data_IF_308808718420
#
_entry.id   IF_308808718420
#
_cell.length_a   1.000
_cell.length_b   1.000
_cell.length_c   1.000
_cell.angle_alpha   90.00
_cell.angle_beta   90.00
_cell.angle_gamma   90.00
#
_symmetry.space_group_name_H-M   'P 1'
#
loop_
_entity.id
_entity.type
_entity.pdbx_description
1 polymer ?
#
# COMPACT_ATOMS: atom_id res chain seq x y z
N UNK A 1 14.52 -0.76 56.10
CA UNK A 1 15.17 -0.26 55.14
C UNK A 1 15.42 -0.70 53.79
N UNK A 2 16.19 -1.98 53.86
CA UNK A 2 16.50 -2.87 53.31
C UNK A 2 15.53 -3.27 51.99
N UNK A 3 13.99 -3.86 52.71
CA UNK A 3 12.96 -4.10 52.32
C UNK A 3 12.52 -2.84 51.02
N UNK A 4 12.13 -1.54 51.77
CA UNK A 4 11.89 -0.66 50.29
C UNK A 4 12.95 -0.85 49.27
N UNK A 5 14.00 -0.57 49.06
CA UNK A 5 14.83 -0.83 48.44
C UNK A 5 14.77 -1.96 47.09
N UNK A 6 14.37 -3.26 48.19
CA UNK A 6 14.57 -4.34 47.34
C UNK A 6 13.31 -4.14 46.16
N UNK A 7 11.91 -3.50 46.40
CA UNK A 7 10.70 -2.63 46.27
C UNK A 7 11.24 -2.18 45.19
N UNK A 8 11.64 -1.39 45.39
CA UNK A 8 12.49 0.45 44.27
C UNK A 8 12.76 -0.64 43.20
N UNK A 9 13.91 -1.35 43.45
CA UNK A 9 14.76 -2.37 42.20
C UNK A 9 13.18 -3.33 41.33
N UNK A 10 12.45 -3.95 42.12
CA UNK A 10 11.54 -4.62 41.36
C UNK A 10 10.46 -3.19 40.01
N UNK A 11 10.42 -2.73 41.04
CA UNK A 11 9.42 -1.89 40.94
C UNK A 11 10.59 -0.96 39.47
N UNK A 12 11.49 -0.69 39.51
CA UNK A 12 12.35 -0.01 38.17
C UNK A 12 12.49 -1.29 36.79
N UNK A 13 12.43 -2.65 37.80
CA UNK A 13 12.62 -3.68 36.44
C UNK A 13 11.43 -3.64 35.74
N UNK A 14 10.22 -3.76 36.60
CA UNK A 14 8.80 -3.95 36.01
C UNK A 14 8.57 -2.75 35.00
N UNK A 15 9.26 -1.63 35.58
CA UNK A 15 9.02 -0.34 33.82
C UNK A 15 10.05 -0.42 33.10
N UNK A 16 11.05 -0.88 33.19
CA UNK A 16 11.72 -0.94 31.94
C UNK A 16 11.24 -2.39 31.37
N UNK A 17 10.94 -3.45 31.43
CA UNK A 17 10.15 -4.53 30.73
C UNK A 17 8.97 -3.78 30.43
N UNK A 18 8.60 -3.27 30.82
CA UNK A 18 7.05 -2.10 30.35
C UNK A 18 7.37 -1.04 29.22
N UNK A 19 8.95 -0.77 29.04
CA UNK A 19 9.16 0.49 28.43
C UNK A 19 9.46 -0.24 27.03
N UNK A 20 9.98 -1.91 27.46
CA UNK A 20 10.98 -2.58 26.39
C UNK A 20 9.48 -3.27 25.28
N UNK A 21 7.92 -3.55 26.18
CA UNK A 21 6.87 -3.87 25.61
C UNK A 21 6.54 -2.62 24.69
N UNK A 22 6.49 -1.59 24.91
CA UNK A 22 5.82 -0.38 24.51
C UNK A 22 6.30 0.05 23.10
N UNK A 23 8.28 -0.05 23.16
CA UNK A 23 8.83 -0.07 21.87
C UNK A 23 8.54 -1.00 20.88
N UNK A 24 8.30 -2.45 21.26
CA UNK A 24 8.28 -3.91 20.45
C UNK A 24 6.61 -3.41 19.57
N UNK A 25 5.62 -2.81 20.69
CA UNK A 25 4.62 -2.75 20.30
C UNK A 25 3.96 -1.27 19.13
N UNK A 26 5.09 -0.68 19.44
CA UNK A 26 5.15 0.62 18.46
C UNK A 26 5.77 0.41 16.82
N UNK A 27 7.01 -0.57 17.29
CA UNK A 27 7.49 -1.04 16.28
C UNK A 27 6.97 -1.64 14.81
N UNK A 28 6.16 -3.01 15.39
CA UNK A 28 4.88 -3.73 15.14
C UNK A 28 3.94 -2.75 14.26
N UNK A 29 3.35 -1.71 15.34
CA UNK A 29 2.25 -0.65 14.36
C UNK A 29 2.82 -0.18 13.63
N UNK A 30 4.18 0.97 13.46
CA UNK A 30 4.57 1.50 12.00
C UNK A 30 5.10 -0.12 11.37
N UNK A 31 5.20 -1.19 11.39
CA UNK A 31 5.66 -1.99 10.34
C UNK A 31 4.34 -2.16 9.75
N UNK A 32 3.21 -2.70 10.81
CA UNK A 32 1.82 -2.63 9.86
C UNK A 32 1.28 -1.66 8.92
N UNK A 33 1.18 0.04 9.50
CA UNK A 33 0.74 0.75 8.86
C UNK A 33 1.60 1.06 7.43
N UNK A 34 3.23 0.80 7.41
CA UNK A 34 3.64 0.74 6.13
C UNK A 34 3.46 -0.64 5.30
N UNK A 35 3.62 -1.53 5.97
CA UNK A 35 3.03 -2.87 4.49
C UNK A 35 1.30 -2.48 4.19
N UNK A 36 0.90 -1.96 4.94
CA UNK A 36 -0.47 -1.43 4.18
C UNK A 36 -0.65 -0.39 2.75
N UNK A 37 0.45 0.51 3.17
CA UNK A 37 0.61 1.34 2.08
C UNK A 37 1.09 0.94 0.76
N UNK A 38 2.42 0.06 1.15
CA UNK A 38 3.06 -0.78 0.08
C UNK A 38 2.06 -1.70 -0.59
N UNK A 39 1.17 -2.29 0.01
CA UNK A 39 -0.20 -3.26 -0.44
C UNK A 39 -0.34 -2.91 -1.27
N UNK A 40 -1.29 -1.57 -0.75
CA UNK A 40 -1.98 -0.79 -1.74
C UNK A 40 -1.24 -0.28 -2.94
N UNK A 41 0.00 0.09 -3.12
CA UNK A 41 0.80 0.46 -4.21
C UNK A 41 1.46 -0.77 -5.58
N UNK A 42 1.49 -1.82 -4.31
CA UNK A 42 1.37 -3.10 -5.17
C UNK A 42 -0.04 -3.74 -5.98
N UNK A 43 -1.42 -3.22 -4.93
CA UNK A 43 -2.18 -3.64 -5.70
C UNK A 43 -2.58 -2.45 -6.81
N UNK A 44 -2.28 -1.50 -6.65
CA UNK A 44 -2.46 -0.18 -7.74
C UNK A 44 -1.52 -0.51 -8.93
N UNK A 45 -0.41 -0.94 -8.94
CA UNK A 45 0.17 -1.63 -10.10
C UNK A 45 -0.50 -2.44 -10.62
N UNK A 46 -0.24 -3.70 -10.18
CA UNK A 46 -1.54 -4.81 -10.14
C UNK A 46 -2.42 -4.50 -11.72
N UNK A 47 -3.10 -3.63 -10.91
CA UNK A 47 -4.44 -3.07 -11.27
C UNK A 47 -4.05 -2.56 -12.98
N UNK A 48 -2.92 -1.66 -12.79
CA UNK A 48 -2.83 -0.69 -13.61
C UNK A 48 -2.25 -1.53 -15.09
N UNK A 49 -1.66 -2.43 -14.59
CA UNK A 49 -1.20 -3.34 -15.81
C UNK A 49 -2.15 -4.46 -16.15
N UNK A 50 -2.82 -4.85 -15.42
CA UNK A 50 -4.14 -6.13 -16.15
C UNK A 50 -4.85 -5.24 -16.99
N UNK A 51 -5.53 -3.85 -16.73
CA UNK A 51 -6.17 -2.82 -17.17
C UNK A 51 -5.69 -2.66 -18.51
N UNK A 52 -4.45 -1.70 -18.59
CA UNK A 52 -3.91 -1.40 -19.88
C UNK A 52 -3.46 -3.06 -21.04
N UNK A 53 -3.50 -4.60 -20.43
CA UNK A 53 -3.89 -5.42 -21.23
C UNK A 53 -5.18 -5.82 -21.64
N UNK A 54 -5.97 -5.38 -20.85
CA UNK A 54 -7.74 -5.38 -21.24
C UNK A 54 -7.93 -4.03 -22.15
N UNK A 55 -7.87 -3.35 -22.09
CA UNK A 55 -8.01 -1.70 -22.92
C UNK A 55 -7.54 -2.46 -24.37
N UNK A 56 -6.24 -2.62 -24.23
CA UNK A 56 -5.64 -2.82 -25.67
C UNK A 56 -6.24 -4.23 -26.17
N UNK A 57 -7.23 -5.18 -25.91
CA UNK A 57 -8.28 -6.29 -26.52
C UNK A 57 -9.22 -5.44 -26.70
N UNK A 58 -9.48 -4.67 -26.54
CA UNK A 58 -11.14 -4.53 -26.24
C UNK A 58 -11.12 -3.31 -26.91
N UNK A 59 -9.86 -2.79 -27.41
CA UNK A 59 -9.85 -1.49 -28.30
C UNK A 59 -10.93 -1.85 -29.73
N UNK A 60 -11.21 -2.84 -29.93
CA UNK A 60 -12.23 -2.87 -31.29
C UNK A 60 -13.45 -2.81 -31.17
N UNK A 61 -13.72 -2.91 -29.84
CA UNK A 61 -15.20 -3.50 -28.91
C UNK A 61 -15.57 -1.70 -28.78
N UNK A 62 -14.74 -0.70 -27.97
CA UNK A 62 -14.81 0.83 -28.16
C UNK A 62 -14.92 1.11 -29.47
N UNK A 63 -14.52 1.10 -30.08
CA UNK A 63 -13.94 1.43 -31.62
C UNK A 63 -15.53 1.51 -32.23
N UNK A 64 -16.48 0.61 -32.11
CA UNK A 64 -17.47 0.23 -32.75
C UNK A 64 -18.81 0.85 -31.82
N UNK A 65 -18.50 1.76 -30.47
CA UNK A 65 -19.30 2.15 -29.81
C UNK A 65 -19.25 3.71 -30.17
N UNK A 66 -20.42 4.41 -30.17
CA UNK A 66 -20.63 6.11 -30.43
C UNK A 66 -20.01 6.53 -29.23
N UNK A 67 -18.70 7.73 -29.27
CA UNK A 67 -18.19 8.20 -28.79
C UNK A 67 -16.97 7.00 -27.73
N UNK A 68 -16.83 5.85 -28.50
CA UNK A 68 -16.23 5.27 -27.69
C UNK A 68 -14.29 5.06 -27.83
N UNK A 69 -14.20 5.99 -28.78
CA UNK A 69 -12.91 6.53 -28.94
C UNK A 69 -12.30 7.52 -27.76
N UNK A 70 -13.06 8.76 -27.73
CA UNK A 70 -12.98 9.40 -26.31
C UNK A 70 -13.01 8.57 -24.93
N UNK A 71 -13.44 7.94 -25.18
CA UNK A 71 -13.57 6.98 -23.83
C UNK A 71 -12.56 5.86 -23.60
N UNK A 72 -11.78 5.38 -24.70
CA UNK A 72 -10.94 4.59 -24.46
C UNK A 72 -9.51 5.42 -24.67
N UNK A 73 -9.48 6.77 -25.29
CA UNK A 73 -8.50 7.39 -25.15
C UNK A 73 -8.60 7.95 -23.34
N UNK A 74 -9.60 8.42 -23.19
CA UNK A 74 -9.56 8.68 -21.58
C UNK A 74 -8.74 7.44 -20.37
N UNK A 75 -9.38 6.45 -20.86
CA UNK A 75 -9.10 5.05 -20.00
C UNK A 75 -7.26 4.62 -20.42
N UNK A 76 -6.83 5.04 -21.60
CA UNK A 76 -5.55 4.99 -21.83
C UNK A 76 -4.68 6.11 -20.67
N UNK A 77 -4.96 7.02 -20.93
CA UNK A 77 -4.70 8.34 -19.95
C UNK A 77 -5.04 7.79 -18.45
N UNK A 78 -5.63 7.78 -17.78
CA UNK A 78 -5.67 6.92 -16.64
C UNK A 78 -5.03 5.99 -16.47
N UNK A 79 -4.79 4.94 -17.45
CA UNK A 79 -3.77 3.66 -16.78
C UNK A 79 -2.69 3.82 -17.34
N UNK A 80 -2.11 5.15 -17.56
CA UNK A 80 -0.75 5.72 -18.45
C UNK A 80 -0.33 4.30 -19.27
N UNK A 81 -1.11 4.06 -20.29
CA UNK A 81 -1.33 3.05 -20.91
C UNK A 81 -0.48 3.40 -22.44
N UNK A 82 1.02 3.77 -22.60
CA UNK A 82 1.84 3.74 -23.53
C UNK A 82 1.45 3.07 -24.94
N UNK A 83 0.35 3.71 -25.34
CA UNK A 83 0.36 3.35 -26.76
C UNK A 83 0.98 4.11 -27.69
N UNK A 84 2.52 3.56 -27.66
CA UNK A 84 3.30 4.13 -29.35
C UNK A 84 2.53 4.37 -30.29
N UNK A 85 2.25 5.73 -30.86
CA UNK A 85 1.98 5.94 -31.72
C UNK A 85 2.75 5.39 -33.09
N UNK A 86 2.56 4.10 -34.16
CA UNK A 86 3.11 3.55 -34.54
C UNK A 86 2.97 4.80 -36.19
N UNK A 87 3.76 5.39 -35.88
CA UNK A 87 4.04 6.36 -37.00
C UNK A 87 4.92 5.23 -38.44
#
# INVERSE_FOLDING_TARGET
MKTTELLDIYILNLLVTLGMFIVLIFRAWVEQKHYRMMWQEMEWRRTYQTMGRVLKAEKDLFSKMEGGDELYQMLCEIFKVNENKKS
#
